data_IF_142104476402
#
_entry.id   IF_142104476402
#
_cell.length_a   1.000
_cell.length_b   1.000
_cell.length_c   1.000
_cell.angle_alpha   90.00
_cell.angle_beta   90.00
_cell.angle_gamma   90.00
#
_symmetry.space_group_name_H-M   'P 1'
#
loop_
_entity.id
_entity.type
_entity.pdbx_description
1 polymer ?
#
# COMPACT_ATOMS: atom_id res chain seq x y z
N UNK A 1 8.50 -25.09 -1.43
CA UNK A 1 9.01 -25.34 -0.27
C UNK A 1 10.06 -24.26 -0.71
N UNK A 2 10.81 -23.45 0.73
CA UNK A 2 11.47 -22.06 0.06
C UNK A 2 12.98 -22.16 1.26
N UNK A 3 13.95 -22.08 0.44
CA UNK A 3 15.11 -21.24 1.04
C UNK A 3 15.33 -19.69 1.04
N UNK A 4 16.01 -19.49 2.18
CA UNK A 4 16.22 -17.26 2.04
C UNK A 4 17.87 -17.49 1.93
N UNK A 5 18.21 -17.05 0.24
CA UNK A 5 19.77 -16.28 0.34
C UNK A 5 19.45 -14.82 0.62
N UNK A 6 21.01 -14.60 0.75
CA UNK A 6 21.62 -12.75 0.99
C UNK A 6 21.94 -12.87 -0.51
N UNK A 7 21.59 -11.37 -0.78
CA UNK A 7 21.78 -10.77 -1.71
C UNK A 7 20.46 -10.98 -2.89
N UNK A 8 20.08 -9.64 -3.12
CA UNK A 8 19.60 -9.26 -4.42
C UNK A 8 18.77 -9.67 -5.47
N UNK A 9 17.70 -8.81 -6.27
CA UNK A 9 17.08 -9.30 -6.87
C UNK A 9 15.52 -9.30 -6.28
N UNK A 10 14.49 -8.62 -6.85
CA UNK A 10 12.80 -8.14 -6.64
C UNK A 10 11.68 -9.21 -7.18
N UNK A 11 11.40 -9.91 -7.03
CA UNK A 11 9.47 -9.74 -7.07
C UNK A 11 8.98 -10.17 -5.66
N UNK A 12 7.61 -9.07 -5.51
CA UNK A 12 7.19 -9.21 -4.00
C UNK A 12 5.38 -9.87 -4.17
N UNK A 13 5.75 -10.67 -3.32
CA UNK A 13 4.74 -11.83 -2.70
C UNK A 13 4.61 -12.01 -1.28
N UNK A 14 2.62 -12.21 -1.03
CA UNK A 14 2.64 -11.62 0.27
C UNK A 14 1.42 -13.10 1.06
N UNK A 15 1.92 -13.87 2.01
CA UNK A 15 1.10 -15.29 2.70
C UNK A 15 1.19 -14.91 3.94
N UNK A 16 -0.09 -15.01 4.47
CA UNK A 16 -0.41 -14.79 6.07
C UNK A 16 -0.85 -15.85 7.11
N UNK A 17 -0.41 -16.62 7.53
CA UNK A 17 -0.79 -17.60 8.86
C UNK A 17 -1.34 -16.36 10.07
N UNK A 18 -2.19 -16.87 10.43
CA UNK A 18 -2.59 -16.72 11.61
C UNK A 18 -2.67 -17.68 12.55
N UNK A 19 -2.30 -17.78 14.17
CA UNK A 19 -2.57 -18.12 15.42
C UNK A 19 -2.93 -17.37 16.83
N UNK A 20 -4.26 -17.68 17.45
CA UNK A 20 -3.97 -17.45 18.84
C UNK A 20 -3.81 -18.16 19.62
N UNK A 21 -3.09 -17.12 20.45
CA UNK A 21 -2.31 -17.46 21.85
C UNK A 21 -3.27 -16.83 23.12
N UNK A 22 -2.78 -18.13 24.00
CA UNK A 22 -3.57 -18.51 25.49
C UNK A 22 -3.92 -17.35 26.50
N UNK A 23 -4.16 -16.43 26.00
CA UNK A 23 -4.49 -15.04 26.98
C UNK A 23 -6.28 -14.53 27.42
N UNK A 24 -6.78 -14.77 28.02
CA UNK A 24 -8.16 -14.29 28.34
C UNK A 24 -8.43 -13.12 27.57
N UNK A 25 -9.31 -13.01 26.61
CA UNK A 25 -9.91 -11.81 25.70
C UNK A 25 -10.33 -10.72 26.13
N UNK A 26 -9.97 -9.21 26.38
CA UNK A 26 -10.51 -8.09 27.08
C UNK A 26 -12.03 -7.62 26.39
N UNK A 27 -13.34 -6.99 27.20
CA UNK A 27 -14.23 -6.90 26.63
C UNK A 27 -13.99 -5.32 25.90
N UNK A 28 -14.53 -4.66 25.24
CA UNK A 28 -14.58 -3.36 24.55
C UNK A 28 -15.34 -2.59 25.54
N UNK A 29 -15.26 -1.21 25.08
CA UNK A 29 -16.66 -0.38 25.93
C UNK A 29 -18.07 -0.68 25.37
N UNK A 30 -18.22 -1.72 24.13
CA UNK A 30 -19.35 -1.65 23.73
C UNK A 30 -19.72 -3.08 23.88
N UNK A 31 -19.16 -4.11 24.28
CA UNK A 31 -19.27 -5.59 24.87
C UNK A 31 -20.53 -5.89 25.34
N UNK A 32 -21.33 -5.01 26.06
CA UNK A 32 -22.43 -5.22 26.11
C UNK A 32 -23.99 -4.81 25.69
N UNK A 33 -23.18 -3.99 24.57
CA UNK A 33 -24.34 -3.66 23.69
C UNK A 33 -24.56 -4.16 22.65
N UNK A 34 -23.17 -5.26 22.02
CA UNK A 34 -22.97 -6.28 21.12
C UNK A 34 -23.78 -7.27 21.52
N UNK A 35 -23.49 -8.25 22.77
CA UNK A 35 -24.60 -8.71 23.35
C UNK A 35 -25.70 -8.67 23.54
N UNK A 36 -26.16 -7.68 23.62
CA UNK A 36 -27.84 -7.42 24.01
C UNK A 36 -28.15 -7.39 22.32
N UNK A 37 -27.39 -7.02 21.18
CA UNK A 37 -28.08 -7.00 19.93
C UNK A 37 -27.69 -8.36 19.26
N UNK A 38 -27.63 -9.58 20.11
CA UNK A 38 -27.28 -10.81 19.72
C UNK A 38 -25.64 -10.78 18.74
N UNK A 39 -25.38 -10.28 18.94
CA UNK A 39 -23.40 -10.08 18.94
C UNK A 39 -22.83 -11.84 19.39
N UNK A 40 -22.11 -12.63 18.22
CA UNK A 40 -21.50 -13.50 18.40
C UNK A 40 -20.04 -13.25 19.25
N UNK A 41 -19.64 -13.15 20.13
CA UNK A 41 -18.72 -12.45 20.58
C UNK A 41 -17.07 -13.77 20.50
N UNK A 42 -16.27 -13.06 19.94
CA UNK A 42 -14.95 -13.67 19.50
C UNK A 42 -13.62 -13.38 19.83
N UNK A 43 -12.80 -14.00 20.36
CA UNK A 43 -11.32 -13.57 20.55
C UNK A 43 -11.27 -13.14 19.53
N UNK A 44 -11.07 -11.86 19.12
CA UNK A 44 -9.91 -11.13 17.66
C UNK A 44 -8.77 -10.42 18.68
N UNK A 45 -7.62 -10.99 18.18
CA UNK A 45 -6.64 -10.31 18.54
C UNK A 45 -6.43 -9.67 20.06
N UNK A 46 -6.52 -10.61 21.43
CA UNK A 46 -7.14 -10.39 22.34
C UNK A 46 -8.27 -9.71 22.98
N UNK A 47 -9.03 -9.42 22.41
CA UNK A 47 -10.71 -8.65 22.50
C UNK A 47 -11.23 -9.70 21.97
N UNK A 48 -12.75 -9.22 22.84
CA UNK A 48 -13.72 -9.56 22.53
C UNK A 48 -14.50 -8.53 21.66
N UNK A 49 -14.96 -9.41 20.30
CA UNK A 49 -15.30 -8.57 19.11
C UNK A 49 -16.25 -9.37 18.41
N UNK A 50 -17.80 -8.70 18.25
CA UNK A 50 -19.13 -9.36 17.38
C UNK A 50 -18.29 -9.97 15.87
N UNK A 51 -18.56 -10.79 15.46
CA UNK A 51 -18.37 -11.99 14.17
C UNK A 51 -19.59 -11.72 13.64
N UNK A 52 -20.66 -11.77 14.13
CA UNK A 52 -21.74 -12.13 13.37
C UNK A 52 -23.13 -12.04 14.41
N UNK A 53 -24.25 -11.17 14.30
CA UNK A 53 -25.58 -10.32 14.69
C UNK A 53 -26.32 -11.40 14.77
N UNK A 54 -27.20 -12.23 15.59
CA UNK A 54 -28.21 -13.00 15.36
C UNK A 54 -29.42 -12.51 14.59
N UNK A 55 -29.99 -13.33 13.58
CA UNK A 55 -30.76 -13.30 12.53
C UNK A 55 -30.13 -12.32 11.07
N UNK A 56 -29.16 -12.09 11.35
CA UNK A 56 -28.01 -11.55 9.99
C UNK A 56 -27.20 -12.51 10.12
N UNK A 57 -26.79 -13.28 8.54
CA UNK A 57 -25.84 -14.06 7.98
C UNK A 57 -24.76 -13.02 7.47
N UNK A 58 -23.45 -13.35 8.00
CA UNK A 58 -22.39 -12.64 7.11
C UNK A 58 -22.05 -12.29 5.96
N UNK A 59 -23.11 -12.93 5.11
CA UNK A 59 -23.36 -12.87 3.77
C UNK A 59 -24.26 -11.82 3.59
N UNK A 60 -25.77 -11.45 3.85
CA UNK A 60 -26.63 -10.58 4.50
C UNK A 60 -25.96 -9.00 4.97
N UNK A 61 -25.27 -8.89 5.90
CA UNK A 61 -24.83 -8.34 6.54
C UNK A 61 -23.54 -7.53 5.07
N UNK A 62 -22.88 -8.49 4.54
CA UNK A 62 -21.67 -8.05 3.80
C UNK A 62 -22.77 -6.91 2.39
N UNK A 63 -23.96 -8.03 2.20
CA UNK A 63 -24.36 -7.51 1.37
C UNK A 63 -24.71 -6.04 1.53
N UNK A 64 -25.48 -5.94 3.19
CA UNK A 64 -26.23 -4.57 3.38
C UNK A 64 -25.18 -3.54 2.67
N UNK A 65 -23.72 -3.63 3.32
CA UNK A 65 -22.55 -2.69 3.60
C UNK A 65 -22.51 -2.23 1.73
N UNK A 66 -22.15 -3.30 0.76
CA UNK A 66 -22.27 -2.81 -0.85
C UNK A 66 -23.49 -2.65 -1.04
N UNK A 67 -24.79 -2.20 -0.85
CA UNK A 67 -26.10 -2.10 -0.92
C UNK A 67 -25.88 -0.70 -0.70
N UNK A 68 -26.33 0.64 -1.58
CA UNK A 68 -27.04 2.36 -1.13
C UNK A 68 -25.47 2.95 -1.29
N UNK A 69 -24.17 2.48 -1.82
CA UNK A 69 -22.84 3.42 -2.50
C UNK A 69 -22.88 3.93 -3.70
N UNK A 70 -23.65 4.94 -3.67
CA UNK A 70 -23.69 5.50 -5.05
C UNK A 70 -23.13 6.44 -5.12
N UNK A 71 -21.60 6.30 -5.98
CA UNK A 71 -20.65 6.98 -6.21
C UNK A 71 -20.48 7.81 -7.32
N UNK A 72 -21.20 9.36 -7.42
CA UNK A 72 -21.36 9.84 -8.43
C UNK A 72 -19.58 10.36 -8.94
N UNK A 73 -19.64 10.13 -10.14
CA UNK A 73 -18.20 10.39 -11.00
C UNK A 73 -18.80 11.83 -11.72
N UNK A 74 -17.73 12.62 -11.01
CA UNK A 74 -18.10 14.25 -12.05
C UNK A 74 -16.31 14.57 -12.31
N UNK A 75 -16.15 14.56 -14.00
CA UNK A 75 -15.30 15.13 -14.55
C UNK A 75 -15.05 16.62 -14.30
N UNK A 76 -14.16 16.80 -14.02
CA UNK A 76 -13.68 18.25 -14.28
C UNK A 76 -13.11 18.59 -15.31
N UNK A 77 -13.76 18.48 -16.69
CA UNK A 77 -12.52 18.96 -17.84
C UNK A 77 -11.87 20.35 -18.19
N UNK A 78 -12.69 20.90 -17.27
CA UNK A 78 -11.54 22.64 -17.68
C UNK A 78 -10.65 22.97 -16.93
N UNK A 79 -9.56 21.67 -15.96
CA UNK A 79 -8.71 21.70 -15.15
C UNK A 79 -7.06 21.18 -15.77
N UNK A 80 -6.69 22.15 -15.23
CA UNK A 80 -5.00 21.85 -15.88
C UNK A 80 -4.61 21.10 -14.29
N UNK A 81 -3.20 19.90 -14.23
CA UNK A 81 -2.90 19.57 -12.83
C UNK A 81 -1.65 19.86 -12.87
N UNK A 82 -0.76 20.52 -11.97
CA UNK A 82 0.61 20.84 -12.00
C UNK A 82 0.93 20.21 -10.69
N UNK A 83 2.28 19.51 -10.95
CA UNK A 83 2.94 18.89 -9.70
C UNK A 83 4.40 19.64 -9.47
N UNK A 84 3.97 19.83 -8.56
CA UNK A 84 5.55 20.74 -7.80
C UNK A 84 6.39 19.95 -6.94
N UNK A 85 7.17 19.36 -6.84
CA UNK A 85 8.11 17.90 -6.34
C UNK A 85 9.24 18.81 -5.80
N UNK A 86 9.76 18.17 -4.64
CA UNK A 86 10.84 18.56 -4.02
C UNK A 86 11.00 18.79 -2.97
N UNK A 87 11.96 19.21 -2.23
CA UNK A 87 12.24 19.90 -0.51
C UNK A 87 11.76 21.10 -0.30
N UNK A 88 11.48 22.06 -1.24
CA UNK A 88 11.71 23.36 -1.39
C UNK A 88 10.14 23.81 -1.90
N UNK A 89 9.36 22.47 -2.33
CA UNK A 89 7.86 22.90 -2.74
C UNK A 89 7.14 23.38 -2.13
N UNK A 90 6.66 23.63 -0.57
CA UNK A 90 5.96 24.07 0.31
C UNK A 90 6.90 25.42 0.52
N UNK A 91 7.82 25.99 0.59
CA UNK A 91 8.36 27.17 0.38
C UNK A 91 7.69 28.06 -0.71
N UNK A 92 8.34 27.27 -1.71
CA UNK A 92 7.63 28.10 -2.53
C UNK A 92 6.31 28.39 -3.08
N UNK A 93 5.21 27.13 -2.53
CA UNK A 93 4.00 27.14 -3.18
C UNK A 93 3.56 28.21 -1.92
N UNK A 94 3.92 28.37 -0.98
CA UNK A 94 3.42 29.04 -0.01
C UNK A 94 3.03 30.69 -0.18
N UNK A 95 4.24 30.97 -1.00
CA UNK A 95 4.43 32.43 -1.19
C UNK A 95 2.98 32.79 -2.03
N UNK A 96 2.99 31.93 -3.07
CA UNK A 96 1.59 32.28 -3.90
C UNK A 96 0.26 32.07 -3.27
N UNK A 97 0.39 31.47 -1.45
CA UNK A 97 -1.26 31.14 -1.14
C UNK A 97 -0.75 31.59 0.30
N UNK A 98 -0.91 32.93 0.62
CA UNK A 98 -0.85 33.29 2.42
C UNK A 98 -1.46 33.12 3.21
N UNK A 99 -2.85 33.03 2.67
CA UNK A 99 -4.19 32.77 3.60
C UNK A 99 -4.00 31.16 3.29
N UNK A 100 -3.39 30.20 3.29
CA UNK A 100 -3.15 28.73 4.27
C UNK A 100 -1.91 28.60 4.48
N UNK A 101 -1.74 28.10 5.37
CA UNK A 101 -0.48 27.47 6.07
C UNK A 101 -0.26 25.97 5.59
N UNK A 102 0.72 25.74 4.52
CA UNK A 102 1.15 24.94 3.49
C UNK A 102 1.61 23.63 4.86
N UNK A 103 2.65 23.79 5.57
CA UNK A 103 3.06 23.17 7.01
C UNK A 103 1.82 22.69 7.54
N UNK A 104 0.93 22.79 7.72
CA UNK A 104 -0.04 22.26 8.21
C UNK A 104 -1.25 21.29 7.74
N UNK A 105 -1.41 21.35 6.09
CA UNK A 105 -1.76 20.45 4.73
C UNK A 105 -1.04 18.91 5.35
N UNK A 106 -1.14 17.82 6.00
CA UNK A 106 -0.82 16.60 5.88
C UNK A 106 -0.52 16.36 4.42
N UNK A 107 0.42 15.38 4.55
CA UNK A 107 0.31 14.24 3.33
C UNK A 107 -1.20 13.07 2.95
N UNK A 108 -1.31 13.65 1.54
CA UNK A 108 -2.81 12.72 1.37
C UNK A 108 -4.17 13.21 1.80
N UNK A 109 -3.64 14.67 1.84
CA UNK A 109 -4.82 16.06 2.16
C UNK A 109 -4.96 16.78 1.36
N UNK A 110 -5.92 17.59 0.90
CA UNK A 110 -6.18 18.49 0.25
C UNK A 110 -7.27 20.12 1.11
N UNK A 111 -6.91 20.72 0.54
CA UNK A 111 -7.66 22.21 0.52
C UNK A 111 -8.13 22.63 -0.65
N UNK A 112 -8.88 23.49 -0.85
CA UNK A 112 -9.07 24.49 -1.67
C UNK A 112 -8.98 25.89 -1.17
N UNK A 113 -8.50 26.74 -2.26
CA UNK A 113 -8.00 27.97 -1.46
C UNK A 113 -7.64 28.59 -2.96
N UNK A 114 -7.12 30.09 -2.59
CA UNK A 114 -6.57 31.10 -3.65
C UNK A 114 -5.34 30.91 -3.97
N UNK A 115 -4.91 30.26 -5.33
CA UNK A 115 -3.34 30.49 -5.60
C UNK A 115 -3.00 31.87 -6.99
N UNK A 116 -1.98 32.86 -6.71
CA UNK A 116 -1.90 34.03 -7.30
C UNK A 116 -2.56 34.25 -7.67
N UNK A 117 -3.56 34.60 -6.72
CA UNK A 117 -4.96 35.78 -7.37
C UNK A 117 -6.03 34.64 -7.77
N UNK A 118 -5.77 33.49 -8.03
CA UNK A 118 -7.05 32.55 -8.74
C UNK A 118 -7.60 31.94 -7.42
N UNK A 119 -8.69 32.09 -7.60
CA UNK A 119 -9.88 31.32 -6.76
C UNK A 119 -10.04 29.77 -7.16
N UNK A 120 -10.69 28.93 -5.73
CA UNK A 120 -11.19 27.88 -6.75
C UNK A 120 -9.86 26.49 -6.38
N UNK A 121 -8.89 27.42 -6.25
CA UNK A 121 -7.45 25.99 -6.50
C UNK A 121 -7.09 24.83 -5.60
N UNK A 122 -7.36 23.95 -5.97
CA UNK A 122 -7.45 22.30 -5.21
C UNK A 122 -5.88 22.26 -4.93
N UNK A 123 -5.26 22.41 -3.80
CA UNK A 123 -3.90 21.75 -3.43
C UNK A 123 -3.67 20.62 -2.53
N UNK A 124 -3.44 19.73 -3.26
CA UNK A 124 -3.19 18.03 -2.42
C UNK A 124 -1.51 18.26 -2.47
N UNK A 125 -1.48 17.68 -0.85
CA UNK A 125 0.37 17.29 -0.63
C UNK A 125 0.56 15.89 -1.01
N UNK A 126 0.72 15.70 -2.23
CA UNK A 126 0.93 14.46 -2.37
C UNK A 126 2.02 14.52 -3.61
N UNK A 127 2.59 13.07 -4.22
CA UNK A 127 3.57 13.03 -4.56
C UNK A 127 4.05 11.90 -5.42
N UNK A 128 4.91 11.56 -6.90
CA UNK A 128 5.05 10.54 -6.83
C UNK A 128 6.30 10.25 -7.70
N UNK A 129 7.13 11.24 -6.55
CA UNK A 129 9.11 10.99 -6.66
C UNK A 129 9.98 10.29 -5.44
N UNK A 130 8.62 10.01 -4.39
CA UNK A 130 9.47 10.08 -3.22
C UNK A 130 10.22 10.99 -2.25
N UNK A 131 10.03 12.08 -2.74
CA UNK A 131 10.02 13.80 -2.31
C UNK A 131 8.45 13.91 -1.45
N UNK A 132 9.35 15.24 -1.04
CA UNK A 132 7.54 16.39 -0.26
C UNK A 132 6.92 17.07 -1.71
N UNK A 133 6.24 17.37 -1.75
CA UNK A 133 5.48 17.81 -3.04
C UNK A 133 3.87 18.21 -2.99
N UNK A 134 3.68 19.16 -3.97
CA UNK A 134 1.61 19.27 -4.03
C UNK A 134 1.32 18.68 -5.34
N UNK A 135 0.17 18.54 -5.59
CA UNK A 135 -0.47 18.74 -7.07
C UNK A 135 -1.59 19.43 -6.88
N UNK A 136 -1.41 20.41 -7.85
CA UNK A 136 -2.22 21.63 -7.99
C UNK A 136 -3.15 21.16 -9.30
N UNK A 137 -4.40 21.44 -8.74
CA UNK A 137 -5.31 21.69 -9.98
C UNK A 137 -5.93 22.81 -9.95
N UNK A 138 -6.05 23.62 -10.90
CA UNK A 138 -6.07 24.99 -11.16
C UNK A 138 -7.09 24.99 -12.69
N UNK A 139 -8.07 25.88 -13.56
CA UNK A 139 -8.03 26.53 -13.97
C UNK A 139 -7.60 26.31 -15.34
N UNK A 140 -8.02 25.19 -16.19
CA UNK A 140 -7.04 25.48 -18.01
C UNK A 140 -5.95 26.73 -18.17
N UNK A 141 -7.03 27.44 -18.11
CA UNK A 141 -6.54 29.05 -18.94
C UNK A 141 -5.43 30.07 -17.72
N UNK A 142 -5.44 29.57 -16.54
CA UNK A 142 -4.34 30.18 -15.60
C UNK A 142 -2.75 29.19 -15.30
N UNK A 143 -3.24 27.99 -15.71
CA UNK A 143 -2.13 26.89 -15.88
C UNK A 143 -0.87 27.20 -15.78
N UNK A 144 -0.78 27.78 -17.24
CA UNK A 144 0.39 27.97 -17.68
C UNK A 144 0.98 29.16 -17.20
N UNK A 145 0.31 30.46 -16.73
CA UNK A 145 0.77 31.73 -15.76
C UNK A 145 1.00 30.91 -14.76
N UNK A 146 0.32 29.86 -14.24
CA UNK A 146 0.90 29.78 -12.42
C UNK A 146 2.49 28.86 -12.59
N UNK A 147 2.50 27.93 -13.77
CA UNK A 147 4.02 27.20 -14.13
C UNK A 147 4.94 28.55 -14.29
N UNK A 148 4.71 29.48 -15.32
CA UNK A 148 5.30 30.77 -15.39
C UNK A 148 6.06 31.39 -13.85
N UNK A 149 5.46 31.38 -13.02
CA UNK A 149 5.17 31.91 -11.91
C UNK A 149 6.04 30.98 -10.88
N UNK A 150 5.78 29.94 -10.91
CA UNK A 150 6.88 28.85 -9.64
C UNK A 150 7.90 29.16 -10.25
N UNK A 151 8.49 29.16 -12.09
CA UNK A 151 9.25 28.97 -12.76
C UNK A 151 10.33 29.87 -11.97
N UNK A 152 9.88 31.45 -12.19
CA UNK A 152 10.49 32.86 -11.90
C UNK A 152 10.42 32.87 -9.88
N UNK A 153 9.82 31.70 -9.19
CA UNK A 153 10.15 31.58 -7.85
C UNK A 153 11.56 32.44 -7.26
N UNK A 154 11.79 33.04 -6.67
CA UNK A 154 12.56 33.63 -5.76
C UNK A 154 12.91 33.01 -4.11
N UNK A 155 11.89 32.44 -3.82
CA UNK A 155 11.76 31.55 -2.84
C UNK A 155 12.30 29.88 -3.04
N UNK A 156 13.15 29.99 -4.15
CA UNK A 156 13.76 28.04 -4.28
C UNK A 156 14.15 28.42 -6.05
N UNK A 157 14.53 27.09 -6.11
CA UNK A 157 14.98 26.63 -7.49
C UNK A 157 13.78 25.59 -7.92
N UNK A 158 13.19 25.94 -9.00
CA UNK A 158 12.01 25.72 -9.76
C UNK A 158 13.09 25.35 -11.05
N UNK A 159 12.49 24.22 -11.57
CA UNK A 159 13.33 23.98 -13.02
C UNK A 159 12.13 22.52 -13.31
N UNK A 160 11.97 22.99 -14.81
CA UNK A 160 10.74 21.56 -15.40
C UNK A 160 11.49 20.18 -15.25
N UNK A 161 10.42 19.55 -15.26
CA UNK A 161 10.67 17.64 -15.46
C UNK A 161 10.08 17.19 -16.42
N UNK A 162 10.20 16.32 -17.45
CA UNK A 162 9.95 15.33 -17.85
C UNK A 162 9.22 14.48 -17.23
N UNK A 163 8.39 13.23 -17.91
CA UNK A 163 8.13 11.93 -17.83
C UNK A 163 9.68 11.55 -17.85
N UNK A 164 10.40 11.35 -18.06
CA UNK A 164 11.51 10.71 -17.86
C UNK A 164 12.18 10.69 -16.68
N UNK A 165 11.63 11.63 -15.98
CA UNK A 165 12.72 12.17 -14.69
C UNK A 165 11.71 11.88 -13.60
N UNK A 166 10.30 11.88 -13.88
CA UNK A 166 9.10 11.19 -12.77
C UNK A 166 9.66 9.62 -13.03
N UNK A 167 9.45 9.35 -13.88
CA UNK A 167 9.43 7.76 -14.43
C UNK A 167 10.62 6.91 -13.43
N UNK A 168 12.13 7.72 -13.42
CA UNK A 168 13.15 7.31 -13.04
C UNK A 168 13.17 7.66 -11.33
N UNK A 169 12.51 8.74 -11.00
CA UNK A 169 12.23 9.28 -8.99
C UNK A 169 11.06 7.75 -8.87
N UNK A 170 9.90 7.85 -9.67
CA UNK A 170 8.82 7.15 -8.76
C UNK A 170 9.67 5.85 -8.73
N UNK A 171 10.38 4.93 -9.36
CA UNK A 171 11.05 4.03 -9.41
C UNK A 171 12.08 3.86 -8.32
N UNK A 172 12.78 4.24 -8.19
CA UNK A 172 13.88 4.56 -6.46
C UNK A 172 12.99 4.40 -5.65
N UNK A 173 11.61 5.38 -5.60
CA UNK A 173 11.15 5.68 -4.48
C UNK A 173 10.08 4.14 -3.97
N UNK A 174 9.91 3.58 -5.09
CA UNK A 174 9.20 1.70 -5.35
C UNK A 174 7.71 2.02 -5.43
N UNK A 175 7.57 3.08 -5.69
CA UNK A 175 6.02 3.48 -6.69
C UNK A 175 5.61 2.90 -7.96
N UNK A 176 4.33 2.37 -7.92
CA UNK A 176 4.16 1.76 -8.68
C UNK A 176 2.99 2.07 -10.14
N UNK A 177 3.38 2.02 -11.35
CA UNK A 177 2.82 2.87 -11.97
C UNK A 177 1.73 2.05 -12.95
N UNK A 178 0.36 2.20 -13.02
CA UNK A 178 -0.75 1.41 -13.88
C UNK A 178 -0.23 1.57 -15.35
N UNK A 179 -0.32 0.13 -15.95
CA UNK A 179 -0.32 0.13 -17.07
C UNK A 179 1.08 -0.53 -17.54
N UNK A 180 2.24 -0.30 -16.64
CA UNK A 180 3.56 -0.84 -16.50
C UNK A 180 3.28 -1.56 -15.59
N UNK A 181 3.52 -1.73 -13.97
CA UNK A 181 4.26 -2.57 -12.63
C UNK A 181 2.31 -3.28 -12.47
N UNK A 182 1.81 -2.67 -12.73
CA UNK A 182 0.04 -3.48 -12.30
C UNK A 182 -0.70 -2.46 -13.19
N UNK A 183 -1.57 -3.54 -13.44
CA UNK A 183 -2.81 -3.74 -14.28
C UNK A 183 -4.20 -4.88 -13.55
N UNK A 184 -5.10 -4.39 -14.41
CA UNK A 184 -6.25 -5.24 -13.84
C UNK A 184 -6.13 -6.90 -13.76
N UNK A 185 -4.92 -7.32 -14.06
CA UNK A 185 -4.96 -8.68 -13.81
C UNK A 185 -3.75 -9.10 -12.57
N UNK A 186 -2.77 -7.68 -12.58
CA UNK A 186 -2.09 -7.87 -11.83
C UNK A 186 -1.68 -6.68 -11.00
N UNK A 187 -1.86 -7.28 -9.37
CA UNK A 187 -2.26 -6.41 -8.65
C UNK A 187 -1.55 -6.19 -7.99
N UNK A 188 -0.48 -5.10 -7.16
CA UNK A 188 0.31 -5.25 -6.03
C UNK A 188 0.05 -6.48 -4.89
N UNK A 189 0.78 -7.56 -4.85
CA UNK A 189 1.04 -8.03 -3.94
C UNK A 189 -0.64 -9.07 -3.47
N UNK A 190 -1.08 -9.65 -4.38
CA UNK A 190 -1.92 -10.67 -5.24
C UNK A 190 -1.72 -12.51 -4.26
N UNK A 191 -1.63 -12.58 -3.15
CA UNK A 191 -1.35 -13.71 -2.66
C UNK A 191 -1.41 -14.89 -3.72
N UNK A 192 -0.08 -15.76 -3.92
CA UNK A 192 -0.01 -16.31 -4.91
C UNK A 192 -0.60 -18.15 -4.59
N UNK A 193 -0.33 -18.25 -3.08
CA UNK A 193 -0.54 -19.62 -2.46
C UNK A 193 -0.26 -19.42 -1.44
N UNK A 194 0.17 -20.42 0.03
CA UNK A 194 -0.58 -20.11 1.20
C UNK A 194 1.36 -21.26 2.09
N UNK A 195 1.95 -20.47 3.03
CA UNK A 195 2.66 -21.17 3.81
C UNK A 195 1.95 -22.12 4.49
N UNK A 196 2.09 -23.41 4.43
CA UNK A 196 1.53 -24.27 5.42
C UNK A 196 2.80 -24.78 6.68
N UNK A 197 3.60 -24.69 6.83
CA UNK A 197 4.82 -24.89 7.61
C UNK A 197 6.10 -24.16 7.52
N UNK A 198 6.65 -24.01 8.69
CA UNK A 198 7.73 -23.50 8.82
C UNK A 198 8.80 -23.24 9.54
N UNK A 199 9.87 -23.63 9.53
CA UNK A 199 10.52 -23.48 10.91
C UNK A 199 12.70 -23.04 10.81
N UNK A 200 13.24 -22.44 11.66
CA UNK A 200 14.64 -22.58 10.96
C UNK A 200 15.17 -24.22 11.33
N UNK A 201 16.13 -24.45 10.24
CA UNK A 201 16.64 -25.54 10.00
C UNK A 201 17.95 -25.75 10.95
N UNK A 202 18.74 -26.74 12.18
CA UNK A 202 19.83 -26.82 12.17
C UNK A 202 20.84 -27.30 11.37
N UNK A 203 20.12 -28.47 10.24
CA UNK A 203 21.17 -28.99 9.24
C UNK A 203 21.11 -28.41 8.20
N UNK A 204 21.34 -27.15 7.89
CA UNK A 204 21.53 -26.17 7.03
C UNK A 204 21.70 -25.21 7.22
N UNK A 205 22.78 -25.16 8.35
CA UNK A 205 23.63 -23.27 8.86
C UNK A 205 22.53 -22.64 9.74
N UNK A 206 21.24 -23.27 10.34
CA UNK A 206 20.14 -22.38 10.80
C UNK A 206 19.24 -21.48 10.08
N UNK A 207 19.35 -21.89 8.35
CA UNK A 207 18.68 -21.21 7.34
C UNK A 207 17.05 -21.77 7.76
N UNK A 208 15.72 -20.82 7.29
CA UNK A 208 14.58 -20.82 7.89
C UNK A 208 14.71 -21.68 6.20
N UNK A 209 13.10 -22.52 6.99
CA UNK A 209 12.81 -23.41 5.58
C UNK A 209 11.44 -23.27 6.20
N UNK A 210 10.47 -23.59 4.74
CA UNK A 210 9.07 -23.67 4.75
C UNK A 210 8.35 -24.41 3.68
N UNK A 211 7.41 -24.59 4.04
CA UNK A 211 6.22 -25.64 3.06
C UNK A 211 5.02 -24.45 2.55
N UNK A 212 4.39 -24.64 1.28
CA UNK A 212 3.76 -23.66 0.55
C UNK A 212 2.90 -24.41 -0.19
N UNK A 213 1.79 -24.02 -0.48
CA UNK A 213 1.59 -24.24 -1.98
C UNK A 213 1.51 -23.20 -2.69
N UNK A 214 1.29 -23.70 -4.24
CA UNK A 214 1.77 -22.67 -5.06
C UNK A 214 1.03 -23.43 -6.15
N UNK A 215 0.50 -22.22 -7.05
CA UNK A 215 -0.03 -22.59 -8.20
C UNK A 215 1.25 -23.41 -9.29
N UNK A 216 1.12 -23.97 -10.35
CA UNK A 216 2.02 -25.10 -10.81
C UNK A 216 2.82 -23.76 -12.48
N UNK A 217 2.54 -22.91 -12.28
CA UNK A 217 3.34 -21.73 -12.80
C UNK A 217 4.32 -21.45 -12.29
N UNK A 218 4.10 -21.47 -10.52
CA UNK A 218 5.62 -21.22 -10.11
C UNK A 218 5.76 -21.89 -9.05
N UNK A 219 6.14 -23.27 -9.61
CA UNK A 219 6.08 -24.38 -8.67
C UNK A 219 7.77 -24.82 -9.03
N UNK A 220 8.56 -24.50 -10.26
CA UNK A 220 9.64 -24.95 -10.60
C UNK A 220 10.29 -24.92 -9.60
N UNK A 221 11.71 -25.21 -9.76
CA UNK A 221 12.72 -25.32 -8.94
C UNK A 221 13.23 -24.26 -9.28
N UNK A 222 14.01 -23.68 -8.16
CA UNK A 222 15.20 -22.03 -8.55
C UNK A 222 14.02 -20.72 -8.56
N UNK A 223 12.81 -20.83 -8.92
CA UNK A 223 11.18 -20.05 -9.01
C UNK A 223 11.93 -18.88 -7.46
N UNK A 224 12.02 -17.82 -7.65
CA UNK A 224 12.37 -16.83 -6.47
C UNK A 224 11.21 -16.36 -6.27
N UNK A 225 10.34 -16.25 -5.06
CA UNK A 225 9.51 -15.37 -4.09
C UNK A 225 9.94 -14.92 -2.92
N UNK A 226 8.62 -13.72 -2.50
CA UNK A 226 8.81 -13.60 -1.35
C UNK A 226 7.65 -13.68 -0.77
N UNK A 227 8.13 -13.68 1.01
CA UNK A 227 7.10 -14.55 1.68
C UNK A 227 6.61 -12.85 2.61
N UNK A 228 6.08 -13.30 3.52
CA UNK A 228 4.91 -11.87 4.26
C UNK A 228 5.46 -13.14 5.71
N UNK A 229 6.19 -13.08 6.62
CA UNK A 229 6.05 -13.30 8.20
C UNK A 229 5.97 -12.23 8.68
N UNK A 230 5.19 -12.54 9.73
CA UNK A 230 5.41 -10.97 10.58
C UNK A 230 5.21 -9.61 9.91
N UNK A 231 4.43 -9.21 8.88
CA UNK A 231 4.40 -7.96 8.12
C UNK A 231 5.53 -8.04 7.65
N UNK A 232 6.66 -8.40 7.88
CA UNK A 232 8.16 -8.43 7.11
C UNK A 232 7.83 -8.96 6.02
N UNK A 233 8.76 -8.71 4.69
CA UNK A 233 8.54 -9.36 3.31
C UNK A 233 9.46 -9.64 3.27
N UNK A 234 10.10 -10.92 2.87
CA UNK A 234 11.57 -12.00 3.41
C UNK A 234 11.60 -12.55 2.20
N UNK A 235 12.64 -12.82 1.15
CA UNK A 235 13.13 -13.30 -0.42
C UNK A 235 13.07 -14.58 -0.28
N UNK A 236 12.92 -15.33 -0.69
CA UNK A 236 12.57 -17.28 -0.35
C UNK A 236 12.90 -17.69 -1.84
N UNK A 237 13.26 -18.98 -1.99
CA UNK A 237 13.53 -19.51 -3.79
C UNK A 237 12.81 -21.06 -3.30
N UNK A 238 12.31 -21.08 -4.40
CA UNK A 238 11.61 -22.94 -4.74
C UNK A 238 12.40 -24.03 -4.49
N UNK A 239 12.78 -24.69 -3.99
CA UNK A 239 13.85 -25.78 -3.80
C UNK A 239 13.38 -27.33 -3.92
N UNK A 240 13.54 -28.42 -4.31
CA UNK A 240 13.72 -29.49 -4.62
C UNK A 240 13.72 -30.57 -3.25
N UNK A 241 12.35 -31.62 -2.87
CA UNK A 241 12.42 -31.88 -1.55
C UNK A 241 13.07 -33.68 -1.70
N UNK A 242 13.68 -33.78 -0.82
CA UNK A 242 13.71 -33.12 0.92
C UNK A 242 14.76 -32.32 1.25
N UNK A 243 14.50 -31.05 2.05
CA UNK A 243 15.23 -30.34 2.31
C UNK A 243 16.87 -30.74 2.63
N UNK A 244 16.77 -31.96 2.99
CA UNK A 244 18.14 -32.42 3.44
C UNK A 244 17.19 -34.18 3.22
N UNK A 245 18.80 -34.74 2.34
CA UNK A 245 18.62 -36.28 1.59
C UNK A 245 17.99 -37.16 3.46
N UNK A 246 17.22 -37.91 2.74
CA UNK A 246 17.06 -39.09 3.50
C UNK A 246 17.70 -40.02 3.62
N UNK A 247 18.38 -40.68 4.91
CA UNK A 247 19.09 -41.91 4.60
C UNK A 247 18.10 -43.10 5.60
N UNK A 248 16.88 -43.23 4.64
CA UNK A 248 16.10 -44.63 4.69
C UNK A 248 16.84 -45.49 4.41
N UNK A 249 16.70 -46.35 5.70
CA UNK A 249 17.47 -48.11 5.20
C UNK A 249 15.98 -48.49 4.07
N UNK A 250 17.34 -48.55 2.85
CA UNK A 250 16.48 -49.45 1.69
C UNK A 250 16.91 -50.82 1.62
N UNK A 251 16.20 -51.85 1.55
CA UNK A 251 16.25 -53.15 1.77
C UNK A 251 16.62 -53.60 -0.16
#
# INVERSE_FOLDING_TARGET
>A
MFRFPKGFGHQVIALTRQYGSSSTPRATCLYDFHVAQGGKMVDFAGYLMPVQYEGLGIAASHLHTRQGLDVTLEYLENRGLIALQGPESARVLQSLCPQVTLSQIKFMTSCVTRVNGVDDVRITRCGYTGEDGFEISIQDSETAGLVEKLLSSEEGKVELAGLGARDSLRLEAGLCLYGNDIDAKTTPGTPVGEITSGCPSPSLEGHNVSMAYLPTTLSKIGTKVQLQIRKKTVSAEVVKMPFVPSNYYSS
#
